data_IF_718036937369
#
_entry.id   IF_718036937369
#
_cell.length_a   1.000
_cell.length_b   1.000
_cell.length_c   1.000
_cell.angle_alpha   90.00
_cell.angle_beta   90.00
_cell.angle_gamma   90.00
#
_symmetry.space_group_name_H-M   'P 1'
#
loop_
_entity.id
_entity.type
_entity.pdbx_description
1 polymer ?
#
# COMPACT_ATOMS: atom_id res chain seq x y z
N UNK A 1 18.46 -0.74 9.92
CA UNK A 1 18.55 -0.19 8.71
C UNK A 1 19.71 0.56 8.72
N UNK A 2 20.41 0.87 7.55
CA UNK A 2 21.51 2.08 7.17
C UNK A 2 20.73 2.57 6.01
N UNK A 3 21.36 3.89 6.11
CA UNK A 3 20.55 4.99 5.26
C UNK A 3 22.28 4.99 4.21
N UNK A 4 21.80 4.45 2.86
CA UNK A 4 22.97 4.67 1.99
C UNK A 4 22.66 6.15 1.16
N UNK A 5 23.06 6.00 0.00
CA UNK A 5 23.32 6.98 -1.21
C UNK A 5 21.45 7.21 -1.78
N UNK A 6 21.32 8.68 -1.92
CA UNK A 6 19.81 9.19 -2.55
C UNK A 6 18.92 8.72 -1.36
N UNK A 7 19.11 8.35 -0.46
CA UNK A 7 18.17 7.72 0.83
C UNK A 7 17.70 7.20 1.08
N UNK A 8 18.01 5.84 0.05
CA UNK A 8 17.72 4.26 0.09
C UNK A 8 18.08 3.72 1.57
N UNK A 9 17.12 3.51 1.73
CA UNK A 9 17.38 2.74 3.08
C UNK A 9 17.36 0.98 3.54
N UNK A 10 18.62 0.51 3.70
CA UNK A 10 18.91 -1.13 3.84
C UNK A 10 18.99 -1.57 4.74
N UNK A 11 18.29 -3.17 5.02
CA UNK A 11 18.93 -3.83 5.84
C UNK A 11 20.04 -4.40 5.75
N UNK A 12 21.48 -4.26 6.83
CA UNK A 12 22.17 -4.99 6.74
C UNK A 12 22.39 -6.63 5.52
N UNK A 13 23.00 -6.96 4.67
CA UNK A 13 23.12 -8.12 3.78
C UNK A 13 21.62 -8.14 3.25
N UNK A 14 20.67 -7.08 3.01
CA UNK A 14 19.24 -7.03 1.69
C UNK A 14 18.66 -8.16 2.30
N UNK A 15 18.78 -8.46 4.06
CA UNK A 15 17.80 -9.73 4.36
C UNK A 15 17.78 -9.09 5.39
N UNK A 16 16.34 -10.29 6.48
CA UNK A 16 15.41 -9.83 7.53
C UNK A 16 15.81 -11.29 7.98
N UNK A 17 16.55 -11.88 9.22
CA UNK A 17 16.26 -13.33 9.46
C UNK A 17 14.90 -13.59 10.34
N UNK A 18 14.78 -14.95 10.13
CA UNK A 18 13.18 -15.19 11.20
C UNK A 18 12.87 -14.53 12.65
N UNK A 19 14.60 -14.32 13.09
CA UNK A 19 14.57 -13.57 14.82
C UNK A 19 13.64 -12.48 14.59
N UNK A 20 14.69 -11.36 13.18
CA UNK A 20 14.05 -10.08 13.03
C UNK A 20 13.06 -9.98 12.79
N UNK A 21 12.33 -10.55 11.93
CA UNK A 21 10.80 -10.49 11.03
C UNK A 21 10.04 -11.17 12.87
N UNK A 22 10.27 -12.11 13.82
CA UNK A 22 9.81 -12.51 14.72
C UNK A 22 9.65 -11.33 15.69
N UNK A 23 10.40 -10.40 15.87
CA UNK A 23 10.72 -9.37 17.20
C UNK A 23 9.73 -8.81 16.77
N UNK A 24 9.26 -8.16 15.33
CA UNK A 24 8.46 -7.16 14.86
C UNK A 24 6.82 -6.99 15.80
N UNK A 25 6.70 -8.28 16.00
CA UNK A 25 5.41 -8.74 16.64
C UNK A 25 4.73 -8.61 16.02
N UNK A 26 4.65 -8.64 14.46
CA UNK A 26 3.12 -8.35 13.59
C UNK A 26 2.12 -9.22 13.78
N UNK A 27 1.26 -8.50 13.86
CA UNK A 27 -0.18 -9.01 13.85
C UNK A 27 -0.96 -9.69 12.58
N UNK A 28 -1.97 -10.82 12.19
CA UNK A 28 -1.94 -10.84 11.02
C UNK A 28 -3.03 -9.72 10.56
N UNK A 29 -2.73 -9.49 9.31
CA UNK A 29 -3.06 -8.28 8.92
C UNK A 29 -2.80 -6.71 8.38
N UNK A 30 -3.16 -6.15 8.64
CA UNK A 30 -2.35 -4.67 8.26
C UNK A 30 -1.14 -3.86 9.89
N UNK A 31 -0.27 -3.68 9.45
CA UNK A 31 0.21 -3.15 10.88
C UNK A 31 0.81 -1.86 10.48
N UNK A 32 0.89 -0.66 11.53
CA UNK A 32 1.60 0.28 11.07
C UNK A 32 3.24 -0.33 11.30
N UNK A 33 3.75 0.43 10.43
CA UNK A 33 5.48 0.83 10.45
C UNK A 33 5.79 2.30 10.59
N UNK A 34 6.37 2.54 11.33
CA UNK A 34 7.18 4.15 11.58
C UNK A 34 8.98 3.76 11.63
N UNK A 35 9.48 4.57 10.48
CA UNK A 35 10.77 4.56 10.40
C UNK A 35 11.13 6.10 10.66
N UNK A 36 12.49 6.71 11.55
CA UNK A 36 12.90 7.11 12.00
C UNK A 36 14.50 7.14 11.53
N UNK A 37 15.30 8.41 11.36
CA UNK A 37 15.98 8.92 11.45
C UNK A 37 16.48 10.36 12.12
N UNK A 38 17.48 10.35 12.69
CA UNK A 38 17.93 11.12 13.87
C UNK A 38 19.12 12.02 12.79
N UNK A 39 19.57 12.92 12.60
CA UNK A 39 20.49 13.79 12.25
C UNK A 39 20.90 14.66 13.02
N UNK A 40 22.51 14.74 13.23
CA UNK A 40 22.96 16.11 14.08
C UNK A 40 22.42 17.63 13.52
N UNK A 41 22.17 17.54 12.36
CA UNK A 41 22.03 19.12 11.70
C UNK A 41 20.64 19.52 11.62
N UNK A 42 19.42 17.96 11.28
CA UNK A 42 18.40 18.25 10.87
C UNK A 42 17.10 17.57 12.30
N UNK A 43 17.47 17.10 13.23
CA UNK A 43 16.78 16.41 13.96
C UNK A 43 16.47 15.18 13.75
N UNK A 44 15.08 14.72 14.11
CA UNK A 44 14.50 13.36 13.80
C UNK A 44 13.63 13.55 12.68
N UNK A 45 13.75 13.31 11.73
CA UNK A 45 12.63 13.01 10.66
C UNK A 45 12.21 11.38 10.60
N UNK A 46 10.43 11.41 10.45
CA UNK A 46 10.10 10.04 10.29
C UNK A 46 9.04 9.92 9.28
N UNK A 47 9.00 8.76 8.47
CA UNK A 47 8.29 8.19 7.49
C UNK A 47 7.13 7.28 8.34
N UNK A 48 5.67 6.41 7.57
CA UNK A 48 5.37 5.76 7.97
C UNK A 48 4.64 4.41 6.91
N UNK A 49 4.46 3.59 6.82
CA UNK A 49 3.95 2.73 5.99
C UNK A 49 2.94 1.51 6.69
N UNK A 50 2.10 0.76 5.46
CA UNK A 50 1.57 -0.26 6.28
C UNK A 50 2.27 -1.38 6.07
N UNK A 51 2.75 -2.17 6.88
CA UNK A 51 2.91 -3.69 6.54
C UNK A 51 2.15 -4.84 6.89
N UNK A 52 1.64 -5.81 5.78
CA UNK A 52 0.48 -6.77 5.79
C UNK A 52 1.55 -8.18 6.62
N UNK A 53 1.17 -8.80 7.26
CA UNK A 53 1.32 -9.99 7.51
C UNK A 53 -0.15 -11.00 7.19
N UNK A 54 0.20 -12.15 6.27
CA UNK A 54 -0.86 -13.33 6.02
C UNK A 54 -0.57 -14.37 6.03
N UNK A 55 -1.37 -15.02 6.56
CA UNK A 55 -1.18 -16.57 6.48
C UNK A 55 -1.13 -17.27 5.43
N UNK A 56 -0.10 -18.62 5.21
CA UNK A 56 -0.07 -18.89 4.52
C UNK A 56 -1.04 -19.99 3.52
N UNK A 57 -2.11 -19.87 4.46
CA UNK A 57 -3.38 -19.95 3.93
C UNK A 57 -4.24 -19.42 3.12
N UNK A 58 -3.97 -18.15 3.44
CA UNK A 58 -4.62 -16.83 3.18
C UNK A 58 -4.80 -16.94 1.21
N UNK A 59 -6.05 -16.47 0.75
CA UNK A 59 -6.18 -17.15 -0.59
C UNK A 59 -6.41 -14.99 -1.47
N UNK A 60 -5.51 -14.98 -2.11
CA UNK A 60 -4.63 -13.40 -2.75
C UNK A 60 -5.63 -13.51 -3.73
N UNK A 61 -6.33 -12.06 -4.14
CA UNK A 61 -6.61 -11.85 -5.46
C UNK A 61 -6.11 -10.60 -6.00
N UNK A 62 -5.31 -10.74 -6.94
CA UNK A 62 -3.98 -9.57 -7.64
C UNK A 62 -5.33 -8.77 -8.17
N UNK A 63 -5.01 -7.23 -8.39
CA UNK A 63 -5.63 -6.43 -9.33
C UNK A 63 -4.58 -5.68 -9.66
N UNK A 64 -5.01 -5.22 -11.27
CA UNK A 64 -3.94 -3.65 -11.63
C UNK A 64 -5.58 -2.31 -10.70
N UNK A 65 -4.66 -1.42 -10.75
CA UNK A 65 -5.05 0.03 -10.39
C UNK A 65 -6.11 0.22 -12.50
N UNK A 66 -5.28 0.77 -12.47
CA UNK A 66 -5.00 1.61 -14.03
C UNK A 66 -5.90 1.18 -15.54
N UNK A 67 -6.72 1.77 -15.52
CA UNK A 67 -7.72 0.79 -16.88
C UNK A 67 -8.37 -0.55 -16.10
N UNK A 68 -8.10 -0.78 -15.12
CA UNK A 68 -9.15 -2.05 -14.25
C UNK A 68 -10.13 -1.41 -13.45
N UNK A 69 -9.71 -0.78 -12.08
CA UNK A 69 -10.58 0.00 -11.24
C UNK A 69 -10.97 1.12 -11.72
N UNK A 70 -9.86 1.92 -12.59
CA UNK A 70 -10.29 3.55 -13.49
C UNK A 70 -11.14 2.88 -14.55
N UNK A 71 -11.51 3.80 -14.95
CA UNK A 71 -12.44 3.55 -16.87
C UNK A 71 -11.27 4.08 -17.31
N UNK A 72 -10.00 4.99 -17.33
CA UNK A 72 -9.66 5.32 -18.07
C UNK A 72 -8.01 6.03 -17.71
N UNK A 73 -6.51 5.33 -18.12
CA UNK A 73 -5.54 5.80 -17.77
C UNK A 73 -5.15 7.50 -17.57
N UNK A 74 -6.36 8.25 -18.19
CA UNK A 74 -5.87 9.59 -18.57
C UNK A 74 -6.76 10.56 -17.21
N UNK A 75 -7.89 9.92 -16.76
CA UNK A 75 -8.24 11.02 -15.43
C UNK A 75 -7.87 10.46 -13.81
N UNK A 76 -6.70 9.67 -14.20
CA UNK A 76 -6.30 9.42 -12.85
C UNK A 76 -5.39 10.19 -12.11
N UNK A 77 -4.73 11.10 -13.17
CA UNK A 77 -3.80 12.19 -12.62
C UNK A 77 -4.42 13.86 -12.71
N UNK A 78 -5.17 13.84 -13.16
CA UNK A 78 -6.09 15.00 -12.61
C UNK A 78 -7.54 15.12 -12.26
N UNK A 79 -7.44 15.49 -10.97
CA UNK A 79 -9.22 15.80 -10.23
C UNK A 79 -9.08 15.35 -8.88
N UNK A 80 -8.86 15.19 -7.66
CA UNK A 80 -9.49 14.88 -6.41
C UNK A 80 -10.45 16.01 -6.51
N UNK A 81 -11.60 16.30 -7.08
CA UNK A 81 -12.55 17.38 -6.98
C UNK A 81 -13.96 17.14 -7.65
N UNK A 82 -14.64 15.92 -8.09
CA UNK A 82 -15.45 16.59 -8.59
C UNK A 82 -16.35 14.65 -8.64
N UNK A 83 -17.67 15.00 -7.89
CA UNK A 83 -18.28 13.46 -7.36
C UNK A 83 -19.04 12.97 -8.69
N UNK A 84 -18.14 11.70 -9.19
CA UNK A 84 -18.74 10.95 -10.45
C UNK A 84 -18.15 9.55 -10.04
N UNK A 85 -19.22 8.84 -10.58
CA UNK A 85 -18.58 6.88 -10.04
C UNK A 85 -17.62 6.74 -11.35
N UNK A 86 -16.24 6.99 -11.50
CA UNK A 86 -15.01 7.14 -12.47
C UNK A 86 -14.70 5.50 -12.49
N UNK A 87 -15.50 4.84 -11.78
CA UNK A 87 -14.66 3.20 -11.81
C UNK A 87 -15.66 2.40 -12.27
N UNK A 88 -15.08 1.57 -13.13
CA UNK A 88 -16.07 0.43 -13.39
C UNK A 88 -17.16 0.51 -13.11
N UNK A 89 -18.38 -0.16 -13.40
CA UNK A 89 -19.55 -0.05 -12.72
C UNK A 89 -19.47 -1.59 -12.17
N UNK A 90 -19.71 -2.03 -10.45
CA UNK A 90 -20.21 -3.14 -10.25
C UNK A 90 -17.97 -3.62 -9.67
N UNK A 91 -17.22 -2.83 -9.88
CA UNK A 91 -16.15 -3.38 -9.32
C UNK A 91 -16.29 -3.19 -7.64
N UNK A 92 -16.78 -2.28 -7.66
CA UNK A 92 -16.90 -1.83 -5.68
C UNK A 92 -17.36 -3.28 -4.85
N UNK A 93 -18.34 -3.49 -5.49
CA UNK A 93 -19.42 -4.76 -5.23
C UNK A 93 -18.57 -6.16 -5.31
N UNK A 94 -18.05 -5.85 -6.71
CA UNK A 94 -16.98 -7.42 -6.63
C UNK A 94 -16.44 -7.28 -5.49
N UNK A 95 -15.22 -6.26 -5.88
CA UNK A 95 -14.60 -6.65 -4.51
C UNK A 95 -15.10 -6.77 -3.10
N UNK A 96 -16.26 -6.73 -2.45
CA UNK A 96 -16.49 -6.08 -1.21
C UNK A 96 -16.80 -7.67 -1.24
N UNK A 97 -17.36 -8.67 -2.19
CA UNK A 97 -17.65 -10.08 -2.25
C UNK A 97 -16.48 -10.93 -2.16
N UNK A 98 -15.59 -10.79 -2.91
CA UNK A 98 -14.62 -11.18 -2.76
C UNK A 98 -13.70 -11.25 -1.81
N UNK A 99 -13.71 -9.88 -0.75
CA UNK A 99 -13.32 -10.20 0.34
C UNK A 99 -13.56 -10.44 1.29
N UNK A 100 -15.17 -10.57 1.15
CA UNK A 100 -16.45 -10.89 2.42
C UNK A 100 -16.54 -12.41 1.74
N UNK A 101 -15.53 -13.07 1.03
CA UNK A 101 -15.71 -14.86 0.98
C UNK A 101 -14.21 -14.74 1.24
N UNK A 102 -13.53 -14.23 1.91
CA UNK A 102 -12.21 -14.52 2.72
C UNK A 102 -10.90 -13.99 2.22
N UNK A 103 -10.99 -13.93 0.49
CA UNK A 103 -9.60 -13.20 0.09
C UNK A 103 -9.05 -12.04 0.67
N UNK A 104 -8.06 -12.01 0.19
CA UNK A 104 -6.84 -10.77 0.27
C UNK A 104 -7.02 -10.19 -1.15
N UNK A 105 -6.93 -8.87 -1.48
CA UNK A 105 -6.69 -8.27 -2.53
C UNK A 105 -5.20 -7.34 -2.47
N UNK A 106 -4.99 -7.94 -3.52
CA UNK A 106 -3.08 -6.91 -3.56
C UNK A 106 -3.73 -6.34 -4.92
N UNK A 107 -3.40 -4.80 -4.75
CA UNK A 107 -3.41 -4.02 -6.05
C UNK A 107 -1.77 -3.66 -6.43
N UNK A 108 -1.96 -3.41 -7.60
CA UNK A 108 -1.02 -3.06 -8.25
C UNK A 108 -0.84 -1.71 -9.19
N UNK A 109 0.69 -1.31 -8.91
CA UNK A 109 -0.05 0.23 -10.10
C UNK A 109 1.91 -0.39 -10.63
N UNK A 110 1.97 0.50 -11.54
CA UNK A 110 3.29 1.48 -12.21
C UNK A 110 2.83 2.81 -12.45
N UNK A 111 2.53 3.82 -11.73
CA UNK A 111 2.70 4.69 -11.44
C UNK A 111 3.53 5.37 -10.44
N UNK A 112 4.33 6.54 -10.49
CA UNK A 112 5.51 6.59 -9.83
C UNK A 112 4.92 6.91 -8.56
N UNK A 113 6.24 6.45 -8.04
CA UNK A 113 6.25 6.66 -6.32
C UNK A 113 5.66 7.96 -5.75
N UNK A 114 6.01 8.86 -6.30
CA UNK A 114 5.69 10.24 -5.63
C UNK A 114 3.95 10.19 -5.39
N UNK A 115 3.29 9.23 -6.73
CA UNK A 115 1.89 9.54 -6.48
C UNK A 115 1.37 8.25 -5.64
N UNK A 116 1.84 7.63 -4.48
CA UNK A 116 1.49 6.46 -3.75
C UNK A 116 0.68 6.95 -3.05
N UNK A 117 0.74 8.23 -2.32
CA UNK A 117 0.38 8.35 -1.31
C UNK A 117 -1.47 8.47 -2.42
N UNK A 118 -1.58 9.73 -3.04
CA UNK A 118 -3.12 9.79 -3.99
C UNK A 118 -3.22 8.70 -4.26
N UNK A 119 -2.69 7.79 -4.96
CA UNK A 119 -3.47 6.33 -5.29
C UNK A 119 -3.83 6.24 -4.55
N UNK A 120 -3.23 5.49 -2.90
CA UNK A 120 -3.90 4.78 -2.00
C UNK A 120 -5.08 5.84 -1.47
N UNK A 121 -5.04 7.14 -1.33
CA UNK A 121 -6.15 7.90 -1.04
C UNK A 121 -7.64 7.42 -1.77
N UNK A 122 -7.46 7.68 -3.12
CA UNK A 122 -8.47 7.21 -4.05
C UNK A 122 -8.87 5.93 -3.95
N UNK A 123 -8.32 4.70 -3.57
CA UNK A 123 -8.30 3.05 -3.40
C UNK A 123 -9.74 3.62 -2.51
N UNK A 124 -9.17 4.36 -1.30
CA UNK A 124 -9.77 4.38 -0.10
C UNK A 124 -11.57 5.05 -0.27
N UNK A 125 -11.24 5.98 -0.70
CA UNK A 125 -12.37 6.74 -1.17
C UNK A 125 -13.32 5.80 -1.74
N UNK A 126 -13.51 4.68 -2.24
CA UNK A 126 -14.35 3.53 -2.69
C UNK A 126 -14.95 2.66 -1.23
N UNK A 127 -13.98 2.60 -0.30
CA UNK A 127 -14.18 2.19 1.05
C UNK A 127 -13.24 1.65 2.24
N UNK A 128 -13.45 1.79 2.98
CA UNK A 128 -12.67 1.38 4.18
C UNK A 128 -11.70 0.29 4.01
N UNK A 129 -12.29 -0.20 3.08
CA UNK A 129 -11.42 -2.11 2.76
C UNK A 129 -10.53 -1.98 1.28
N UNK A 130 -10.81 -0.96 0.91
CA UNK A 130 -9.86 -0.55 -0.41
C UNK A 130 -8.69 -0.01 -0.24
#
# INVERSE_FOLDING_TARGET
>A
MKLGEYGLAVFPQNKLSDDDLQSFQLQYGSNIAKFSVTTKFQGTSWCSCQIYLFKYSDKIVISDIDGTITRSDVLGHIIPAIGGQWAHAGVAELYSKIMQNGYKIVYLSSRAIGQSHTTKSYLQSFGPRF
#
